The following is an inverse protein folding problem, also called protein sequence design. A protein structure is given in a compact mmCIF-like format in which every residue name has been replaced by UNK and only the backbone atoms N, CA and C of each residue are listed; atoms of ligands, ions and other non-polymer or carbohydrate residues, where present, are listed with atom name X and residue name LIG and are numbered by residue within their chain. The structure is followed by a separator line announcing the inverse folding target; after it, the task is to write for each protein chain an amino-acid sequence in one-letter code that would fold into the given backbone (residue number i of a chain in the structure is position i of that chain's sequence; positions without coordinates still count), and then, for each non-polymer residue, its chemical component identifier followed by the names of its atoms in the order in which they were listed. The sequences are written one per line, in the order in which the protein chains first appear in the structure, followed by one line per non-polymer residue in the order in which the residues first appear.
data_IF_934567688160
#
_entry.id   IF_934567688160
#
_cell.length_a   1.000
_cell.length_b   1.000
_cell.length_c   1.000
_cell.angle_alpha   90.00
_cell.angle_beta   90.00
_cell.angle_gamma   90.00
#
_symmetry.space_group_name_H-M   'P 1'
#
loop_
_entity.id
_entity.type
_entity.pdbx_description
1 polymer ?
#
# COMPACT_ATOMS: atom_id res chain seq x y z
N UNK A 1 -0.24 -4.75 3.63
CA UNK A 1 0.98 -3.89 4.12
C UNK A 1 1.98 -3.60 5.25
N UNK A 2 2.84 -4.07 5.02
CA UNK A 2 3.58 -4.07 5.86
C UNK A 2 5.71 -4.38 5.82
N UNK A 3 6.70 -4.47 6.47
CA UNK A 3 7.76 -4.63 6.24
C UNK A 3 8.46 -6.34 6.26
N UNK A 4 7.74 -7.15 6.01
CA UNK A 4 8.30 -8.46 6.13
C UNK A 4 7.42 -9.35 4.80
N UNK A 5 7.67 -9.74 3.91
CA UNK A 5 7.36 -10.29 2.87
C UNK A 5 6.91 -11.99 3.27
N UNK A 6 7.01 -12.14 4.54
CA UNK A 6 6.35 -13.39 4.73
C UNK A 6 4.88 -13.37 5.31
N UNK A 7 4.80 -12.11 5.72
CA UNK A 7 3.21 -11.99 6.50
C UNK A 7 2.68 -10.89 5.39
N UNK A 8 3.10 -10.26 4.59
CA UNK A 8 2.62 -9.13 3.98
C UNK A 8 2.59 -9.09 2.14
N UNK A 9 2.04 -8.41 1.53
CA UNK A 9 2.22 -8.73 0.11
C UNK A 9 2.80 -7.61 -0.34
N UNK A 10 2.73 -6.30 0.65
CA UNK A 10 3.07 -5.12 0.01
C UNK A 10 4.00 -4.24 1.15
N UNK A 11 4.57 -3.39 1.09
CA UNK A 11 5.82 -3.08 1.82
C UNK A 11 5.06 -1.31 2.04
N UNK A 12 5.33 -0.43 3.06
CA UNK A 12 4.60 0.63 3.43
C UNK A 12 4.33 0.96 2.70
N UNK A 13 5.21 1.06 1.53
CA UNK A 13 4.83 2.37 0.20
C UNK A 13 4.35 1.51 -0.53
N UNK A 14 3.08 0.64 0.05
CA UNK A 14 2.26 -0.05 -1.52
C UNK A 14 2.82 -0.81 -1.98
N UNK A 15 4.55 -0.66 -2.04
CA UNK A 15 5.08 -1.30 -3.89
C UNK A 15 4.96 -3.18 -3.27
N UNK A 16 5.22 -3.87 -4.31
CA UNK A 16 5.04 -5.21 -4.10
C UNK A 16 6.45 -5.72 -3.90
N UNK A 17 6.74 -6.59 -2.76
CA UNK A 17 7.91 -7.30 -2.13
C UNK A 17 8.39 -8.41 -3.50
N UNK A 18 7.76 -8.46 -4.21
CA UNK A 18 8.46 -10.07 -5.58
C UNK A 18 8.54 -8.71 -6.55
N UNK A 19 7.99 -7.69 -6.81
CA UNK A 19 7.95 -7.54 -8.49
C UNK A 19 8.24 -5.65 -7.97
N UNK A 20 9.71 -5.18 -8.35
CA UNK A 20 10.25 -4.33 -8.22
C UNK A 20 9.92 -3.09 -8.94
N UNK A 21 8.91 -2.95 -9.57
CA UNK A 21 8.07 -2.02 -10.17
C UNK A 21 6.10 -2.06 -9.95
N UNK A 22 5.97 -2.79 -9.18
CA UNK A 22 4.50 -3.15 -9.23
C UNK A 22 3.86 -2.51 -8.19
N UNK A 23 3.02 -1.54 -8.02
CA UNK A 23 2.32 -1.20 -6.86
C UNK A 23 0.62 -1.46 -6.93
N UNK A 24 0.10 -1.41 -5.39
CA UNK A 24 -1.07 -1.78 -5.04
C UNK A 24 -2.12 -0.63 -4.44
N UNK A 25 -2.82 -0.05 -4.87
CA UNK A 25 -3.31 0.95 -3.99
C UNK A 25 -4.73 1.16 -3.81
N UNK A 26 -5.66 0.09 -3.96
CA UNK A 26 -6.89 0.12 -3.35
C UNK A 26 -7.46 -0.41 -1.88
N UNK A 27 -7.98 -0.77 -1.81
CA UNK A 27 -8.42 -1.05 -0.28
C UNK A 27 -7.67 -2.46 0.16
N UNK A 28 -7.49 -3.21 -0.66
CA UNK A 28 -6.53 -4.80 -0.44
C UNK A 28 -5.55 -4.72 0.18
N UNK A 29 -4.96 -3.30 0.44
CA UNK A 29 -3.69 -2.82 1.00
C UNK A 29 -3.47 -2.71 2.64
N UNK A 30 -4.94 -2.85 3.08
CA UNK A 30 -5.78 -2.63 4.45
C UNK A 30 -5.52 -3.79 5.02
N UNK A 31 -4.16 -3.49 6.52
CA UNK A 31 -4.31 -5.18 7.43
C UNK A 31 -5.10 -5.07 7.88
N UNK A 32 -6.18 -4.34 8.27
CA UNK A 32 -7.61 -4.78 8.96
C UNK A 32 -8.63 -3.87 8.40
N UNK A 33 -9.69 -4.68 8.81
CA UNK A 33 -10.86 -3.47 8.36
C UNK A 33 -11.33 -2.14 8.96
N UNK A 34 -11.38 -1.57 8.37
CA UNK A 34 -11.77 -0.21 9.00
C UNK A 34 -13.10 -0.08 9.54
N UNK A 35 -12.69 0.69 10.62
CA UNK A 35 -14.29 1.08 11.69
C UNK A 35 -15.51 1.69 11.25
N UNK A 36 -14.69 2.43 9.81
CA UNK A 36 -15.47 3.51 9.27
C UNK A 36 -15.32 3.84 7.91
N UNK A 37 -15.87 4.17 7.24
CA UNK A 37 -16.01 4.39 5.27
C UNK A 37 -14.28 4.57 5.20
N UNK A 38 -13.32 3.63 4.78
CA UNK A 38 -12.03 3.67 4.49
C UNK A 38 -11.58 4.39 3.25
N UNK A 39 -13.02 5.07 2.34
CA UNK A 39 -12.06 6.34 1.13
C UNK A 39 -11.20 7.07 1.08
N UNK A 40 -11.08 7.73 2.39
CA UNK A 40 -9.75 8.77 2.47
C UNK A 40 -8.96 8.12 3.03
N UNK A 41 -8.87 6.94 3.61
CA UNK A 41 -7.25 6.36 3.91
C UNK A 41 -7.11 5.80 2.47
N UNK A 42 -7.69 5.08 1.95
CA UNK A 42 -7.31 4.32 0.77
C UNK A 42 -6.55 5.36 -0.49
N UNK A 43 -7.18 6.72 -0.61
CA UNK A 43 -6.68 7.69 -1.35
C UNK A 43 -5.68 8.08 -0.71
N UNK A 44 -5.28 8.62 1.05
CA UNK A 44 -3.77 8.88 1.19
C UNK A 44 -2.95 7.79 0.69
N UNK A 45 -3.39 6.50 1.17
CA UNK A 45 -2.26 5.24 0.54
C UNK A 45 -2.19 5.93 -0.96
N UNK A 46 -2.76 5.92 -1.90
CA UNK A 46 -2.46 6.03 -3.11
C UNK A 46 -1.73 7.49 -3.40
N UNK A 47 -1.93 8.44 -2.58
CA UNK A 47 -1.23 9.45 -3.00
C UNK A 47 0.14 9.52 -2.17
N UNK A 48 0.60 8.50 -0.92
CA UNK A 48 1.84 8.27 -0.47
C UNK A 48 2.45 7.37 -1.62
N UNK A 49 1.70 6.30 -1.80
CA UNK A 49 2.32 5.49 -3.13
C UNK A 49 3.32 6.18 -4.34
N UNK A 50 2.49 7.48 -4.93
CA UNK A 50 2.56 8.37 -5.81
C UNK A 50 3.82 9.15 -5.40
N UNK A 51 4.00 9.36 -4.32
CA UNK A 51 5.22 9.90 -3.97
C UNK A 51 6.41 9.33 -3.67
N UNK A 52 6.10 7.28 -3.65
CA UNK A 52 7.06 6.86 -3.52
C UNK A 52 7.77 6.49 -5.14
N UNK A 53 6.44 6.72 -6.27
CA UNK A 53 6.92 6.44 -7.41
C UNK A 53 8.17 7.79 -7.79
N UNK A 54 7.27 8.70 -7.25
CA UNK A 54 8.31 9.76 -8.07
C UNK A 54 9.57 10.11 -7.51
N UNK A 55 9.91 9.21 -6.56
CA UNK A 55 11.42 8.73 -5.74
C UNK A 55 12.49 8.32 -6.28
N UNK A 56 11.89 7.19 -7.63
CA UNK A 56 12.75 6.85 -8.28
C UNK A 56 12.72 6.90 -9.67
#
# INVERSE_FOLDING_TARGET
LGNNPQTSVVSTDCRSHEISNLYVTDASVLPTSAAVNPALTVAALAIKAGAAIKQR
#
